data_IF_185563323723
#
_entry.id   IF_185563323723
#
_cell.length_a   1.000
_cell.length_b   1.000
_cell.length_c   1.000
_cell.angle_alpha   90.00
_cell.angle_beta   90.00
_cell.angle_gamma   90.00
#
_symmetry.space_group_name_H-M   'P 1'
#
loop_
_entity.id
_entity.type
_entity.pdbx_description
1 polymer ?
#
# COMPACT_ATOMS: atom_id res chain seq x y z
N UNK A 1 16.38 -5.49 -6.56
CA UNK A 1 15.53 -6.11 -7.50
C UNK A 1 14.33 -5.66 -7.22
N UNK A 2 13.52 -4.57 -8.38
CA UNK A 2 12.26 -3.97 -8.44
C UNK A 2 11.61 -5.06 -8.91
N UNK A 3 10.41 -5.31 -7.99
CA UNK A 3 9.04 -6.32 -8.28
C UNK A 3 8.02 -5.33 -8.66
N UNK A 4 6.89 -5.76 -9.31
CA UNK A 4 5.60 -5.58 -9.94
C UNK A 4 4.67 -5.70 -9.43
N UNK A 5 3.55 -4.82 -9.12
CA UNK A 5 2.45 -5.48 -8.49
C UNK A 5 1.11 -5.07 -9.39
N UNK A 6 -0.04 -5.41 -9.57
CA UNK A 6 -0.82 -5.75 -10.38
C UNK A 6 -1.81 -4.82 -9.42
N UNK A 7 -2.11 -3.59 -9.42
CA UNK A 7 -3.26 -2.92 -8.87
C UNK A 7 -4.77 -2.82 -9.82
N UNK A 8 -5.74 -3.43 -9.72
CA UNK A 8 -6.81 -3.59 -10.91
C UNK A 8 -6.13 -3.34 -11.75
N UNK A 9 -5.22 -3.85 -12.36
CA UNK A 9 -5.04 -3.96 -13.98
C UNK A 9 -3.70 -2.87 -14.11
N UNK A 10 -3.47 -2.13 -13.40
CA UNK A 10 -2.40 -1.36 -13.20
C UNK A 10 -1.29 -1.61 -12.92
N UNK A 11 -0.25 -1.31 -13.44
CA UNK A 11 1.13 -1.79 -12.32
C UNK A 11 2.23 -1.25 -12.01
N UNK A 12 2.31 -2.02 -10.38
CA UNK A 12 2.76 -0.56 -10.15
C UNK A 12 4.13 -1.28 -9.75
N UNK A 13 5.24 -0.68 -9.28
CA UNK A 13 6.61 -0.91 -8.92
C UNK A 13 6.97 -0.59 -7.67
N UNK A 14 7.40 -2.18 -7.04
CA UNK A 14 8.02 -1.80 -5.62
C UNK A 14 9.16 -2.18 -5.32
N UNK A 15 9.79 -0.60 -4.65
CA UNK A 15 11.13 -0.59 -4.39
C UNK A 15 11.50 -0.57 -3.38
N UNK A 16 12.59 -1.26 -3.00
CA UNK A 16 13.21 -1.34 -1.88
C UNK A 16 14.68 -0.54 -1.73
N UNK A 17 14.19 0.52 -0.46
CA UNK A 17 15.55 1.27 -0.28
C UNK A 17 15.98 2.21 0.82
N UNK A 18 17.19 2.41 1.10
CA UNK A 18 17.51 3.24 2.44
C UNK A 18 16.66 4.76 2.05
N UNK A 19 15.91 5.12 3.69
CA UNK A 19 15.39 6.40 3.80
C UNK A 19 15.86 7.41 4.52
N UNK A 20 15.61 8.72 3.38
CA UNK A 20 16.70 9.83 4.38
C UNK A 20 16.13 10.26 5.71
N UNK A 21 14.51 10.50 5.82
CA UNK A 21 13.93 10.65 7.31
C UNK A 21 13.71 9.29 7.69
N UNK A 22 13.86 9.29 9.17
CA UNK A 22 14.17 8.51 9.92
C UNK A 22 12.49 7.86 10.49
N UNK A 23 11.71 9.18 10.25
CA UNK A 23 10.23 8.53 10.58
C UNK A 23 9.35 8.18 9.57
N UNK A 24 9.76 8.01 8.21
CA UNK A 24 8.94 7.49 6.63
C UNK A 24 9.53 5.80 6.72
N UNK A 25 8.51 5.09 7.00
CA UNK A 25 8.82 3.75 6.42
C UNK A 25 8.71 3.77 5.12
N UNK A 26 7.34 4.54 4.48
CA UNK A 26 7.36 3.67 3.08
C UNK A 26 6.10 5.45 2.87
N UNK A 27 6.06 4.88 1.29
CA UNK A 27 5.13 5.90 0.64
C UNK A 27 4.66 5.42 -0.67
N UNK A 28 3.48 5.57 -1.55
CA UNK A 28 2.83 5.44 -1.92
C UNK A 28 2.83 6.91 -3.15
N UNK A 29 3.31 6.56 -4.90
CA UNK A 29 3.34 7.43 -5.61
C UNK A 29 2.40 6.84 -6.34
N UNK A 30 1.12 7.44 -6.70
CA UNK A 30 -0.03 6.88 -7.63
C UNK A 30 0.11 7.61 -9.25
N UNK A 31 0.92 8.40 -9.02
CA UNK A 31 1.28 9.51 -10.25
C UNK A 31 2.56 8.64 -11.13
N UNK A 32 3.00 8.46 -10.58
CA UNK A 32 4.62 7.44 -10.83
C UNK A 32 4.34 6.06 -11.19
N UNK A 33 2.84 5.45 -10.20
CA UNK A 33 3.20 4.41 -10.03
C UNK A 33 4.40 3.44 -9.42
N UNK A 34 4.55 3.99 -8.44
CA UNK A 34 5.46 3.19 -7.60
C UNK A 34 5.04 3.39 -6.14
N UNK A 35 5.91 2.15 -5.30
CA UNK A 35 5.23 1.71 -3.70
C UNK A 35 7.14 2.08 -3.65
N UNK A 36 7.37 2.39 -2.25
CA UNK A 36 8.55 2.61 -2.11
C UNK A 36 8.92 2.28 -0.70
N UNK A 37 9.35 1.40 -0.32
CA UNK A 37 9.38 0.41 1.26
C UNK A 37 10.99 1.09 1.82
N UNK A 38 11.05 1.37 3.57
CA UNK A 38 12.68 1.49 3.69
C UNK A 38 12.94 -0.16 3.88
N UNK A 39 14.08 -0.24 3.61
CA UNK A 39 15.12 -1.66 3.78
C UNK A 39 16.42 -1.48 4.76
N UNK A 40 16.22 -0.13 5.42
CA UNK A 40 17.21 -0.38 6.08
C UNK A 40 16.70 0.24 7.96
N UNK A 41 16.78 -1.17 9.04
CA UNK A 41 16.54 -1.18 10.21
C UNK A 41 16.86 -0.04 11.11
N UNK A 42 17.13 1.51 10.44
CA UNK A 42 17.67 2.44 11.20
C UNK A 42 17.52 3.06 13.13
N UNK A 43 15.73 2.52 12.83
CA UNK A 43 15.41 2.19 13.78
C UNK A 43 15.25 1.47 15.03
N UNK A 44 16.34 0.31 14.27
CA UNK A 44 16.94 -0.91 15.42
C UNK A 44 15.24 -1.49 16.06
N UNK A 45 14.71 -1.67 14.98
CA UNK A 45 13.19 -2.36 15.48
C UNK A 45 13.11 -4.00 15.48
N UNK A 46 12.46 -4.61 16.41
CA UNK A 46 12.97 -5.56 16.85
C UNK A 46 12.63 -7.02 15.33
N UNK A 47 11.53 -6.47 15.25
CA UNK A 47 11.15 -7.62 13.89
C UNK A 47 10.98 -6.81 12.89
N UNK A 48 12.16 -5.88 12.30
CA UNK A 48 12.05 -5.34 11.17
C UNK A 48 11.69 -6.29 9.49
N UNK A 49 11.59 -7.26 9.86
CA UNK A 49 10.84 -8.10 8.72
C UNK A 49 9.33 -7.76 8.50
N UNK A 50 8.86 -8.00 9.80
CA UNK A 50 6.77 -7.82 9.90
C UNK A 50 6.69 -6.44 9.69
N UNK A 51 7.84 -5.14 9.70
CA UNK A 51 7.49 -4.38 9.74
C UNK A 51 7.59 -3.83 8.81
N UNK A 52 8.28 -4.43 8.09
CA UNK A 52 8.68 -4.26 5.95
C UNK A 52 7.05 -4.51 5.30
N UNK A 53 6.42 -5.95 5.72
CA UNK A 53 5.67 -6.31 4.96
C UNK A 53 4.39 -5.62 5.73
N UNK A 54 3.88 -5.33 6.77
CA UNK A 54 3.33 -4.28 7.33
C UNK A 54 2.85 -2.90 6.35
N UNK A 55 4.13 -2.54 6.28
CA UNK A 55 4.12 -1.30 5.74
C UNK A 55 4.06 -1.39 3.97
N UNK A 56 4.22 -2.60 3.46
CA UNK A 56 4.29 -3.25 2.17
C UNK A 56 2.50 -2.86 1.62
N UNK A 57 2.02 -3.55 2.70
CA UNK A 57 0.34 -3.58 3.02
C UNK A 57 -0.09 -2.48 2.87
N UNK A 58 0.42 -1.88 3.98
CA UNK A 58 -0.72 -0.64 3.95
C UNK A 58 -0.29 0.82 2.51
N UNK A 59 1.13 0.41 1.67
CA UNK A 59 1.15 1.30 0.63
C UNK A 59 0.48 0.54 -0.49
N UNK A 60 -0.17 -0.93 -0.29
CA UNK A 60 -0.91 -1.63 -1.72
C UNK A 60 -2.15 -1.06 -1.15
N UNK A 61 -2.50 -0.73 -0.06
CA UNK A 61 -4.49 -0.40 0.14
C UNK A 61 -4.03 0.93 -0.25
N UNK A 62 -3.15 1.78 -0.03
CA UNK A 62 -3.22 3.47 -0.58
C UNK A 62 -3.06 3.24 -2.56
N UNK A 63 -2.06 2.57 -2.85
CA UNK A 63 -2.79 2.24 -4.23
C UNK A 63 -4.30 1.90 -5.21
N UNK A 64 -4.64 1.05 -4.54
CA UNK A 64 -6.35 0.43 -4.45
C UNK A 64 -7.11 1.43 -4.26
N UNK A 65 -7.00 2.29 -3.13
CA UNK A 65 -7.85 3.38 -3.54
C UNK A 65 -7.54 4.88 -4.31
N UNK A 66 -6.56 4.55 -4.69
CA UNK A 66 -5.95 5.46 -6.17
C UNK A 66 -6.96 4.98 -7.28
N UNK A 67 -6.10 3.79 -7.28
CA UNK A 67 -6.86 2.98 -8.69
C UNK A 67 -8.44 2.81 -8.72
N UNK A 68 -9.38 2.55 -7.91
CA UNK A 68 -10.60 2.06 -7.60
C UNK A 68 -11.33 3.70 -7.97
N UNK A 69 -10.44 4.68 -7.59
CA UNK A 69 -10.98 6.12 -7.40
C UNK A 69 -11.58 6.31 -6.62
N UNK A 70 -11.70 6.05 -5.19
CA UNK A 70 -11.93 5.70 -3.89
C UNK A 70 -10.98 7.10 -3.20
N UNK A 71 -10.03 6.98 -3.51
CA UNK A 71 -9.32 8.31 -2.94
C UNK A 71 -9.54 9.54 -3.33
N UNK A 72 -10.15 9.85 -4.68
CA UNK A 72 -10.95 11.19 -4.52
C UNK A 72 -12.12 11.30 -3.97
N UNK A 73 -12.82 10.25 -3.71
CA UNK A 73 -13.78 10.50 -2.93
C UNK A 73 -13.40 10.99 -1.26
N UNK A 74 -12.44 10.54 -0.99
CA UNK A 74 -12.25 10.67 0.31
C UNK A 74 -11.67 12.08 0.28
N UNK A 75 -11.84 13.12 -0.57
CA UNK A 75 -11.09 14.53 -0.07
C UNK A 75 -12.51 14.58 -0.02
N UNK A 76 -13.85 14.38 -0.45
CA UNK A 76 -14.79 14.82 -0.41
C UNK A 76 -15.63 14.81 0.84
N UNK A 77 -15.25 13.60 1.51
CA UNK A 77 -16.07 13.18 3.00
C UNK A 77 -15.25 13.37 4.39
N UNK A 78 -15.96 13.95 4.99
CA UNK A 78 -15.17 14.24 6.68
C UNK A 78 -15.32 12.64 7.43
N UNK A 79 -16.42 11.97 7.17
CA UNK A 79 -16.35 10.58 8.27
C UNK A 79 -16.14 9.58 7.32
N UNK A 80 -15.10 9.24 7.41
CA UNK A 80 -15.04 7.60 6.47
C UNK A 80 -14.93 6.32 7.58
N UNK A 81 -15.78 6.66 8.72
CA UNK A 81 -15.89 5.23 9.33
C UNK A 81 -16.40 4.17 8.85
N UNK A 82 -17.56 3.75 9.50
CA UNK A 82 -18.89 3.05 8.99
C UNK A 82 -19.89 3.19 7.85
N UNK A 83 -19.35 3.35 7.03
CA UNK A 83 -19.87 3.77 5.93
C UNK A 83 -20.30 2.59 4.96
N UNK A 84 -21.31 2.35 4.66
CA UNK A 84 -22.10 0.84 3.21
C UNK A 84 -20.62 1.47 2.11
N UNK A 85 -20.87 2.79 1.65
CA UNK A 85 -19.95 2.53 0.42
C UNK A 85 -18.26 1.74 0.62
N UNK A 86 -17.90 2.71 2.03
CA UNK A 86 -16.99 1.27 2.36
C UNK A 86 -16.55 0.25 2.52
N UNK A 87 -17.81 -0.36 3.27
CA UNK A 87 -17.86 -1.80 3.45
C UNK A 87 -18.34 -2.59 2.29
N UNK A 88 -19.06 -2.43 1.02
CA UNK A 88 -19.17 -2.60 0.05
C UNK A 88 -17.82 -2.69 -1.03
N UNK A 89 -17.07 -1.50 -0.65
CA UNK A 89 -15.61 -1.68 -1.47
C UNK A 89 -14.68 -2.88 -0.64
N UNK A 90 -14.90 -2.88 0.40
CA UNK A 90 -14.00 -3.82 1.06
C UNK A 90 -14.08 -4.99 0.58
N UNK A 91 -15.84 -5.57 0.33
CA UNK A 91 -16.42 -6.47 0.27
C UNK A 91 -15.84 -7.28 -1.82
N UNK A 92 -15.93 -5.61 -2.33
CA UNK A 92 -15.72 -6.17 -3.86
C UNK A 92 -13.32 -6.21 -3.77
N UNK A 93 -13.25 -5.89 -3.40
CA UNK A 93 -11.88 -5.56 -3.71
C UNK A 93 -11.28 -6.38 -2.39
N UNK A 94 -11.36 -6.87 -1.34
CA UNK A 94 -10.69 -7.78 -0.87
C UNK A 94 -9.95 -9.31 -1.10
N UNK A 95 -11.06 -9.33 -2.24
CA UNK A 95 -10.28 -10.70 -2.44
C UNK A 95 -9.18 -10.93 -3.75
N UNK A 96 -9.15 -9.08 -4.30
CA UNK A 96 -7.98 -8.88 -4.87
C UNK A 96 -6.80 -8.57 -4.17
N UNK A 97 -7.33 -8.18 -3.26
CA UNK A 97 -5.84 -7.33 -2.33
C UNK A 97 -5.06 -8.51 -2.27
N UNK A 98 -5.64 -9.73 -1.30
CA UNK A 98 -4.99 -10.30 -0.81
C UNK A 98 -4.41 -11.39 -2.28
N UNK A 99 -4.83 -11.45 -3.23
CA UNK A 99 -3.60 -12.02 -4.32
C UNK A 99 -2.80 -10.72 -4.58
N UNK A 100 -2.97 -9.39 -4.62
CA UNK A 100 -2.08 -8.50 -4.47
C UNK A 100 -0.59 -8.77 -3.39
N UNK A 101 -1.49 -8.95 -2.25
CA UNK A 101 -0.21 -8.89 -1.17
C UNK A 101 0.40 -10.58 -1.34
N UNK A 102 -0.12 -11.34 -1.47
CA UNK A 102 0.72 -12.78 -1.90
C UNK A 102 1.73 -12.81 -2.87
N UNK A 103 1.55 -12.03 -4.03
CA UNK A 103 2.21 -12.00 -5.45
C UNK A 103 3.77 -10.98 -4.82
N UNK A 104 3.96 -10.53 -4.02
CA UNK A 104 4.72 -9.68 -3.22
C UNK A 104 5.09 -10.00 -2.01
N UNK A 105 4.63 -11.18 -1.37
CA UNK A 105 5.17 -11.72 -0.10
C UNK A 105 4.95 -10.45 0.88
N UNK A 106 3.52 -9.99 1.01
CA UNK A 106 3.07 -8.99 1.73
C UNK A 106 2.22 -8.78 2.72
N UNK A 107 1.80 -11.09 3.24
CA UNK A 107 1.14 -11.03 4.14
C UNK A 107 2.01 -11.56 5.24
#
# INVERSE_FOLDING_TARGET
>A
MVKTVNILGTEYKVIREPFADKDIDGCCDYTSREIRIRDDNVNEVGDFDELMRKQLRHEIIHAFLAESGLQANYEHYRQFGHDETLVDWFEIQFPKMIKAFESVNAL
#
